data_IF_071534451122
#
_entry.id   IF_071534451122
#
_cell.length_a   1.000
_cell.length_b   1.000
_cell.length_c   1.000
_cell.angle_alpha   90.00
_cell.angle_beta   90.00
_cell.angle_gamma   90.00
#
_symmetry.space_group_name_H-M   'P 1'
#
loop_
_entity.id
_entity.type
_entity.pdbx_description
1 polymer ?
#
# COMPACT_ATOMS: atom_id res chain seq x y z
N UNK A 1 -26.78 -23.90 56.27
CA UNK A 1 -26.27 -24.49 54.97
C UNK A 1 -25.18 -24.28 54.21
N UNK A 2 -24.08 -24.43 54.34
CA UNK A 2 -22.60 -23.59 53.71
C UNK A 2 -22.58 -24.69 52.19
N UNK A 3 -22.50 -24.15 51.02
CA UNK A 3 -22.11 -24.90 50.21
C UNK A 3 -20.68 -24.60 49.43
N UNK A 4 -19.83 -24.92 50.63
CA UNK A 4 -18.14 -24.15 49.49
C UNK A 4 -18.18 -24.75 47.91
N UNK A 5 -17.60 -23.83 47.36
CA UNK A 5 -17.31 -23.74 46.16
C UNK A 5 -15.76 -24.20 45.68
N UNK A 6 -15.36 -25.65 45.73
CA UNK A 6 -13.76 -25.70 45.53
C UNK A 6 -13.52 -25.43 43.81
N UNK A 7 -12.81 -24.43 44.03
CA UNK A 7 -11.87 -24.35 42.56
C UNK A 7 -10.64 -25.32 42.07
N UNK A 8 -10.79 -26.18 41.23
CA UNK A 8 -10.01 -27.27 40.73
C UNK A 8 -8.68 -26.34 39.91
N UNK A 9 -7.73 -25.87 40.65
CA UNK A 9 -6.47 -25.12 40.04
C UNK A 9 -5.72 -26.63 38.82
N UNK A 10 -5.83 -25.95 37.73
CA UNK A 10 -5.57 -26.44 36.62
C UNK A 10 -4.10 -26.75 36.52
N UNK A 11 -2.83 -27.68 36.02
CA UNK A 11 -1.86 -28.44 36.60
C UNK A 11 -1.07 -26.77 35.23
N UNK A 12 0.15 -26.12 35.39
CA UNK A 12 0.99 -25.78 34.59
C UNK A 12 1.09 -26.32 33.09
N UNK A 13 0.17 -26.49 31.72
CA UNK A 13 0.90 -27.19 30.08
C UNK A 13 2.44 -26.14 30.03
N UNK A 14 3.18 -27.18 29.76
CA UNK A 14 3.91 -27.34 29.48
C UNK A 14 4.31 -26.69 27.76
N UNK A 15 4.18 -25.50 27.79
CA UNK A 15 4.35 -24.03 26.81
C UNK A 15 5.94 -25.04 25.45
N UNK A 16 6.37 -25.75 26.01
CA UNK A 16 8.25 -26.09 25.36
C UNK A 16 7.79 -26.71 23.57
N UNK A 17 6.42 -27.55 23.46
CA UNK A 17 6.50 -28.33 22.29
C UNK A 17 5.63 -27.46 21.09
N UNK A 18 4.80 -26.72 21.39
CA UNK A 18 3.54 -26.56 20.43
C UNK A 18 4.31 -25.11 20.24
N UNK A 19 5.44 -24.72 20.35
CA UNK A 19 6.71 -23.37 19.61
C UNK A 19 6.85 -23.83 18.35
N UNK A 20 7.47 -25.05 18.30
CA UNK A 20 7.87 -25.72 17.27
C UNK A 20 7.52 -26.32 15.69
N UNK A 21 6.19 -26.91 16.43
CA UNK A 21 5.32 -27.21 15.79
C UNK A 21 4.81 -26.08 14.38
N UNK A 22 3.90 -25.05 15.30
CA UNK A 22 3.97 -23.43 14.51
C UNK A 22 4.92 -23.56 13.47
N UNK A 23 5.96 -22.94 13.76
CA UNK A 23 7.20 -22.28 12.80
C UNK A 23 6.79 -23.59 11.74
N UNK A 24 6.78 -24.55 11.66
CA UNK A 24 7.27 -25.57 10.38
C UNK A 24 5.79 -25.70 10.05
N UNK A 25 4.90 -25.64 10.31
CA UNK A 25 3.15 -25.30 9.90
C UNK A 25 3.65 -23.94 9.03
N UNK A 26 3.62 -22.58 9.39
CA UNK A 26 3.57 -21.56 8.53
C UNK A 26 4.27 -21.44 7.50
N UNK A 27 5.57 -22.43 7.82
CA UNK A 27 6.48 -22.05 6.47
C UNK A 27 6.35 -22.94 5.45
N UNK A 28 5.65 -23.86 5.53
CA UNK A 28 4.79 -25.18 4.91
C UNK A 28 3.68 -24.05 3.33
N UNK A 29 2.90 -23.27 4.44
CA UNK A 29 2.08 -22.11 3.43
C UNK A 29 2.40 -20.89 3.28
N UNK A 30 4.32 -20.82 3.13
CA UNK A 30 4.31 -19.76 2.29
C UNK A 30 4.76 -19.96 0.99
N UNK A 31 3.56 -19.26 0.17
CA UNK A 31 3.73 -19.60 -1.53
C UNK A 31 4.84 -19.30 -1.88
N UNK A 32 5.48 -19.38 -3.08
CA UNK A 32 6.65 -18.73 -3.89
C UNK A 32 5.81 -18.72 -5.02
N UNK A 33 6.07 -17.24 -5.43
CA UNK A 33 5.67 -16.50 -6.62
C UNK A 33 6.50 -17.02 -7.98
N UNK A 34 5.41 -17.10 -8.99
CA UNK A 34 6.73 -17.94 -9.95
C UNK A 34 7.55 -16.50 -10.59
N UNK A 35 7.40 -15.99 -9.98
CA UNK A 35 8.59 -14.53 -10.55
C UNK A 35 8.82 -13.26 -9.70
N UNK A 36 9.96 -13.23 -9.41
CA UNK A 36 10.24 -12.35 -8.64
C UNK A 36 11.10 -11.70 -9.59
N UNK A 37 10.52 -10.46 -10.28
CA UNK A 37 11.17 -9.69 -11.36
C UNK A 37 11.93 -8.96 -11.30
N UNK A 38 12.19 -8.09 -10.18
CA UNK A 38 12.79 -6.46 -10.19
C UNK A 38 14.06 -6.94 -8.85
N UNK A 39 15.01 -6.57 -8.71
CA UNK A 39 16.19 -7.17 -7.96
C UNK A 39 15.81 -5.55 -6.63
N UNK A 40 15.36 -4.60 -6.84
CA UNK A 40 15.24 -3.43 -6.06
C UNK A 40 13.85 -3.48 -4.86
N UNK A 41 12.87 -3.93 -6.01
CA UNK A 41 11.84 -4.16 -5.01
C UNK A 41 11.64 -5.45 -4.32
N UNK A 42 12.57 -6.12 -4.29
CA UNK A 42 12.70 -7.34 -3.94
C UNK A 42 12.58 -7.72 -2.29
N UNK A 43 12.75 -7.08 -1.27
CA UNK A 43 12.62 -6.80 -0.17
C UNK A 43 11.11 -6.50 0.44
N UNK A 44 10.54 -5.58 -0.33
CA UNK A 44 8.99 -5.23 -0.39
C UNK A 44 8.49 -6.83 -0.73
N UNK A 45 8.26 -7.03 -1.60
CA UNK A 45 8.19 -8.40 -2.33
C UNK A 45 8.33 -9.64 -1.03
N UNK A 46 8.97 -9.80 -0.83
CA UNK A 46 9.08 -11.05 0.65
C UNK A 46 8.43 -10.09 1.83
N UNK A 47 8.58 -8.99 1.42
CA UNK A 47 7.71 -8.43 3.05
C UNK A 47 6.00 -8.69 2.80
N UNK A 48 5.51 -8.74 1.66
CA UNK A 48 4.01 -8.63 1.20
C UNK A 48 3.94 -10.05 1.56
N UNK A 49 4.80 -10.91 0.79
CA UNK A 49 4.61 -12.72 1.09
C UNK A 49 4.44 -12.95 2.99
N UNK A 50 5.21 -12.37 3.18
CA UNK A 50 5.39 -12.79 4.61
C UNK A 50 4.45 -11.96 5.67
N UNK A 51 3.80 -11.32 5.31
CA UNK A 51 2.60 -10.00 5.36
C UNK A 51 1.44 -11.17 5.40
N UNK A 52 1.23 -11.46 4.41
CA UNK A 52 -0.14 -12.41 4.59
C UNK A 52 -0.13 -13.87 5.18
N UNK A 53 1.52 -14.22 4.94
CA UNK A 53 1.13 -15.46 5.86
C UNK A 53 1.43 -15.39 7.29
N UNK A 54 1.10 -13.77 8.38
CA UNK A 54 1.01 -13.82 9.32
C UNK A 54 -0.40 -13.29 9.61
N UNK A 55 -0.76 -12.45 8.61
CA UNK A 55 -2.36 -12.03 8.43
C UNK A 55 -2.90 -13.35 8.75
N UNK A 56 -2.94 -14.56 7.60
CA UNK A 56 -3.90 -15.56 7.24
C UNK A 56 -3.57 -16.65 8.46
N UNK A 57 -2.78 -16.81 8.72
CA UNK A 57 -1.73 -18.38 9.31
C UNK A 57 -1.66 -18.31 10.78
N UNK A 58 -1.00 -17.04 11.48
CA UNK A 58 -0.55 -16.45 12.33
C UNK A 58 -1.33 -16.10 13.71
N UNK A 59 -1.60 -16.17 14.82
CA UNK A 59 -2.25 -15.58 15.78
C UNK A 59 -1.24 -14.83 16.30
N UNK A 60 -1.88 -14.09 16.89
CA UNK A 60 -0.87 -12.71 18.17
C UNK A 60 -0.13 -14.00 18.95
N UNK A 61 1.19 -13.62 18.86
CA UNK A 61 2.22 -14.03 19.97
C UNK A 61 2.69 -15.55 18.83
N UNK A 62 2.24 -16.42 17.94
CA UNK A 62 2.86 -17.14 17.24
C UNK A 62 4.34 -16.57 16.76
N UNK A 63 5.05 -17.24 16.31
CA UNK A 63 6.52 -17.36 16.15
C UNK A 63 6.93 -17.45 14.78
N UNK A 64 7.37 -16.67 13.82
CA UNK A 64 7.71 -16.30 12.73
C UNK A 64 8.61 -17.62 12.44
N UNK A 65 9.07 -18.07 11.15
CA UNK A 65 9.98 -19.08 10.33
C UNK A 65 11.36 -17.97 10.33
N UNK A 66 12.26 -18.77 10.70
CA UNK A 66 13.49 -18.07 10.68
C UNK A 66 14.02 -17.42 9.78
N UNK A 67 15.05 -16.61 9.73
CA UNK A 67 15.30 -15.73 8.38
C UNK A 67 15.99 -16.80 7.44
N UNK A 68 16.38 -17.46 7.87
CA UNK A 68 16.86 -19.19 7.11
C UNK A 68 16.30 -19.51 6.46
N UNK A 69 15.30 -19.86 7.18
CA UNK A 69 13.99 -20.91 6.54
C UNK A 69 13.37 -20.00 5.38
N UNK A 70 12.72 -19.09 5.56
CA UNK A 70 12.06 -18.12 5.13
C UNK A 70 13.15 -17.94 3.68
N UNK A 71 14.36 -17.68 3.63
CA UNK A 71 15.61 -17.44 2.50
C UNK A 71 15.60 -18.95 1.49
N UNK A 72 15.59 -19.41 2.10
CA UNK A 72 15.73 -21.32 1.61
C UNK A 72 14.30 -21.11 0.75
N UNK A 73 12.94 -21.14 1.47
CA UNK A 73 11.75 -20.95 0.89
C UNK A 73 11.15 -20.64 0.05
N UNK A 74 11.80 -19.36 -0.05
CA UNK A 74 11.43 -17.87 -1.58
C UNK A 74 12.67 -18.02 -2.13
N UNK A 75 13.54 -18.23 -2.18
CA UNK A 75 15.26 -18.62 -2.98
C UNK A 75 15.86 -17.68 -3.08
N UNK A 76 15.53 -16.05 -2.17
CA UNK A 76 16.16 -14.98 -1.79
C UNK A 76 17.52 -15.15 -0.81
N UNK A 77 17.79 -14.09 -0.54
CA UNK A 77 19.38 -14.02 0.32
C UNK A 77 18.51 -13.72 1.56
N UNK A 78 19.35 -14.20 2.46
CA UNK A 78 19.27 -13.69 3.69
C UNK A 78 18.89 -11.91 4.30
N UNK A 79 20.13 -11.27 3.75
CA UNK A 79 19.78 -10.27 3.84
C UNK A 79 18.46 -9.52 2.87
N UNK A 80 17.97 -9.84 1.98
CA UNK A 80 16.54 -9.91 1.66
C UNK A 80 15.58 -9.72 2.98
N UNK A 81 15.51 -10.93 2.92
CA UNK A 81 14.25 -11.39 4.12
C UNK A 81 14.53 -10.64 5.99
N UNK A 82 15.70 -10.17 5.85
CA UNK A 82 16.19 -9.50 6.57
C UNK A 82 15.00 -7.92 6.78
N UNK A 83 16.00 -7.07 5.76
CA UNK A 83 15.44 -6.04 5.61
C UNK A 83 13.79 -6.16 5.50
N UNK A 84 12.93 -7.00 4.57
CA UNK A 84 11.88 -7.64 4.34
C UNK A 84 10.60 -7.35 6.27
N UNK A 85 11.66 -8.28 6.94
CA UNK A 85 11.75 -8.29 8.18
C UNK A 85 11.21 -7.00 9.00
N UNK A 86 12.58 -6.23 8.97
CA UNK A 86 12.46 -4.74 9.42
C UNK A 86 11.19 -3.93 8.78
N UNK A 87 11.27 -3.98 7.49
CA UNK A 87 9.83 -3.53 7.41
C UNK A 87 7.99 -3.74 7.79
N UNK A 88 7.98 -4.96 8.26
CA UNK A 88 6.79 -6.02 9.20
C UNK A 88 7.10 -5.41 10.51
N UNK A 89 7.81 -5.06 10.87
CA UNK A 89 8.45 -4.26 12.35
C UNK A 89 8.06 -2.98 12.76
N UNK A 90 8.64 -2.50 11.37
CA UNK A 90 8.03 -1.02 11.52
C UNK A 90 6.65 -0.82 11.52
N UNK A 91 5.92 -1.71 10.46
CA UNK A 91 4.46 -1.55 10.23
C UNK A 91 4.12 -2.19 11.27
N UNK A 92 4.77 -2.98 12.51
CA UNK A 92 4.21 -3.89 13.77
C UNK A 92 3.16 -4.93 13.67
N UNK A 93 3.43 -5.29 12.38
CA UNK A 93 2.98 -6.50 12.26
C UNK A 93 3.37 -8.01 13.00
N UNK A 94 5.33 -7.75 13.04
CA UNK A 94 5.85 -8.36 13.74
C UNK A 94 6.53 -7.73 14.91
N UNK A 95 7.15 -8.75 15.56
CA UNK A 95 7.67 -7.69 17.41
C UNK A 95 9.11 -8.77 16.94
N UNK A 96 10.36 -8.01 17.35
CA UNK A 96 11.54 -8.80 18.35
C UNK A 96 11.53 -9.35 19.32
N UNK A 97 11.70 -10.41 20.06
CA UNK A 97 12.10 -10.76 20.98
C UNK A 97 13.50 -10.95 21.34
N UNK A 98 14.13 -10.25 22.53
CA UNK A 98 15.56 -11.09 22.14
C UNK A 98 15.80 -12.48 22.43
N UNK A 99 16.75 -12.69 21.85
CA UNK A 99 16.96 -14.08 22.14
C UNK A 99 16.08 -15.31 21.79
N UNK A 100 14.55 -14.64 21.33
CA UNK A 100 13.27 -15.36 21.21
C UNK A 100 13.35 -15.53 20.22
N UNK A 101 13.63 -14.63 19.02
CA UNK A 101 13.46 -14.80 17.54
C UNK A 101 12.21 -13.56 17.10
N UNK A 102 11.67 -13.97 16.09
CA UNK A 102 10.03 -12.87 15.73
C UNK A 102 8.75 -13.45 16.19
N UNK A 103 7.99 -12.41 16.51
CA UNK A 103 6.43 -13.51 16.75
C UNK A 103 5.44 -12.29 16.48
N UNK A 104 4.27 -12.18 15.56
CA UNK A 104 2.81 -12.08 15.18
C UNK A 104 2.71 -10.88 16.14
N UNK A 105 2.62 -10.40 15.96
CA UNK A 105 1.96 -9.19 17.20
C UNK A 105 0.48 -9.24 17.28
N UNK A 106 -0.23 -8.49 17.65
CA UNK A 106 -1.80 -8.64 18.24
C UNK A 106 -2.30 -7.88 16.92
N UNK A 107 -1.98 -6.91 16.11
CA UNK A 107 -2.01 -6.39 15.33
C UNK A 107 -1.98 -7.24 14.02
N UNK A 108 -1.69 -8.08 13.53
CA UNK A 108 -1.74 -9.05 12.63
C UNK A 108 -2.79 -9.78 12.26
N UNK A 109 -3.49 -10.00 13.02
CA UNK A 109 -4.88 -10.01 13.14
C UNK A 109 -5.99 -9.06 12.55
N UNK A 110 -5.36 -7.95 12.80
CA UNK A 110 -6.33 -6.52 12.12
C UNK A 110 -5.79 -6.49 10.35
N UNK A 111 -6.65 -7.41 9.67
CA UNK A 111 -6.14 -7.19 8.13
C UNK A 111 -6.77 -5.84 7.61
N UNK A 112 -5.66 -5.01 7.29
CA UNK A 112 -5.85 -4.09 6.37
C UNK A 112 -5.49 -4.58 5.29
N UNK A 113 -6.79 -4.76 4.56
CA UNK A 113 -7.26 -5.00 3.02
C UNK A 113 -6.22 -4.45 2.10
N UNK A 114 -6.28 -3.28 2.32
CA UNK A 114 -5.30 -1.97 2.00
C UNK A 114 -4.70 -1.54 2.96
N UNK A 115 -2.93 -1.23 3.05
CA UNK A 115 -2.66 -0.16 4.25
C UNK A 115 -2.90 1.41 3.29
N UNK A 116 -3.21 1.84 3.80
CA UNK A 116 -3.03 3.27 3.07
C UNK A 116 -1.47 4.22 3.09
N UNK A 117 -0.75 3.24 4.03
CA UNK A 117 0.51 3.76 4.01
C UNK A 117 1.16 3.18 2.74
N UNK A 118 0.97 1.85 2.05
CA UNK A 118 1.16 1.18 0.61
C UNK A 118 1.08 2.00 -0.53
N UNK A 119 1.69 2.98 -0.99
CA UNK A 119 2.08 3.75 -2.11
C UNK A 119 1.88 2.68 -3.15
N UNK A 120 0.95 2.62 -4.32
CA UNK A 120 0.90 1.67 -5.40
C UNK A 120 -0.12 2.14 -6.49
N UNK A 121 0.24 2.12 -7.53
CA UNK A 121 -0.97 2.53 -9.10
C UNK A 121 -1.90 2.22 -8.89
N UNK A 122 -3.11 3.08 -9.38
CA UNK A 122 -4.72 2.08 -9.21
C UNK A 122 -4.92 1.28 -9.88
N UNK A 123 -4.36 1.16 -10.87
CA UNK A 123 -4.28 -0.16 -11.81
C UNK A 123 -3.73 -1.40 -11.21
N UNK A 124 -2.99 -1.45 -10.70
CA UNK A 124 -1.97 -2.24 -9.51
C UNK A 124 -3.28 -3.08 -8.31
N UNK A 125 -3.68 -1.81 -7.57
CA UNK A 125 -4.52 -1.51 -6.80
C UNK A 125 -6.11 -2.25 -7.27
N UNK A 126 -6.29 -2.12 -8.19
CA UNK A 126 -8.03 -2.63 -8.60
C UNK A 126 -7.76 -4.44 -9.10
N UNK A 127 -6.38 -4.51 -9.83
CA UNK A 127 -5.73 -6.18 -10.22
C UNK A 127 -5.88 -6.74 -8.65
N UNK A 128 -4.95 -6.21 -7.56
CA UNK A 128 -4.68 -6.88 -6.45
C UNK A 128 -6.25 -7.16 -5.84
N UNK A 129 -6.92 -6.56 -6.13
CA UNK A 129 -8.69 -6.52 -5.69
C UNK A 129 -9.70 -7.60 -6.26
N UNK A 130 -8.52 -8.72 -7.57
CA UNK A 130 -9.02 -9.27 -8.26
C UNK A 130 -9.94 -8.64 -9.57
N UNK A 131 -10.11 -7.13 -9.36
CA UNK A 131 -10.51 -6.51 -10.76
C UNK A 131 -10.09 -6.95 -11.80
N UNK A 132 -10.33 -6.21 -12.81
CA UNK A 132 -10.21 -6.71 -14.70
C UNK A 132 -10.23 -5.05 -14.94
N UNK A 133 -9.43 -3.95 -14.59
CA UNK A 133 -9.98 -2.64 -15.02
C UNK A 133 -9.72 -2.15 -16.71
N UNK A 134 -10.77 -1.84 -17.31
CA UNK A 134 -10.85 -0.69 -18.48
C UNK A 134 -10.29 0.79 -17.79
N UNK A 135 -9.50 1.27 -19.01
CA UNK A 135 -9.08 2.45 -18.63
C UNK A 135 -9.91 3.24 -19.94
N UNK A 136 -10.90 4.53 -19.75
CA UNK A 136 -10.99 5.11 -20.70
C UNK A 136 -9.99 6.66 -20.96
N UNK A 137 -9.43 6.81 -21.53
CA UNK A 137 -8.84 8.70 -21.55
C UNK A 137 -9.60 9.57 -22.10
N UNK A 138 -10.20 10.28 -20.89
CA UNK A 138 -11.28 11.05 -21.39
C UNK A 138 -10.43 12.81 -21.93
N UNK A 139 -9.31 12.64 -21.74
CA UNK A 139 -8.26 14.01 -22.12
C UNK A 139 -6.87 14.24 -21.79
N UNK A 140 -6.05 14.53 -22.43
CA UNK A 140 -4.53 14.20 -22.62
C UNK A 140 -4.63 15.71 -22.68
N UNK A 141 -4.03 17.17 -21.79
CA UNK A 141 -3.95 18.56 -21.94
C UNK A 141 -3.22 19.43 -21.68
N UNK A 142 -2.18 19.99 -22.65
CA UNK A 142 -1.29 20.66 -21.63
C UNK A 142 -1.99 22.53 -21.49
N UNK A 143 -2.11 22.60 -20.18
CA UNK A 143 -2.40 23.64 -20.00
C UNK A 143 -1.30 24.88 -18.60
N UNK A 144 -1.97 25.81 -18.36
CA UNK A 144 -1.04 26.49 -17.57
C UNK A 144 -1.44 25.94 -16.58
N UNK A 145 -0.16 25.72 -15.40
CA UNK A 145 0.16 25.80 -14.10
C UNK A 145 -0.47 26.12 -13.29
N UNK A 146 -1.40 26.06 -12.40
CA UNK A 146 -2.13 26.56 -11.04
C UNK A 146 -0.67 27.21 -9.84
N UNK A 147 -1.01 28.28 -9.15
CA UNK A 147 0.23 28.24 -7.99
C UNK A 147 0.25 27.56 -7.28
N UNK A 148 -0.72 26.67 -7.06
CA UNK A 148 -0.35 25.09 -5.83
C UNK A 148 0.54 24.25 -6.96
N UNK A 149 0.00 24.25 -8.09
CA UNK A 149 1.35 23.45 -8.97
C UNK A 149 2.41 23.62 -9.16
N UNK A 150 2.67 24.85 -9.22
CA UNK A 150 3.65 25.46 -9.20
C UNK A 150 4.72 25.26 -8.30
N UNK A 151 4.26 25.34 -6.71
CA UNK A 151 4.56 25.20 -5.50
C UNK A 151 4.91 24.00 -5.51
N UNK A 152 4.04 22.72 -5.95
CA UNK A 152 4.53 21.38 -5.73
C UNK A 152 5.59 20.81 -6.28
N UNK A 153 5.62 21.42 -7.54
CA UNK A 153 6.21 20.53 -9.02
C UNK A 153 7.52 21.65 -9.76
N UNK A 154 7.71 22.49 -8.69
CA UNK A 154 8.85 23.19 -8.39
C UNK A 154 8.95 24.42 -9.75
N UNK A 155 8.31 24.84 -10.47
CA UNK A 155 8.07 24.97 -11.49
C UNK A 155 8.01 26.69 -11.61
N UNK A 156 8.56 26.92 -12.76
CA UNK A 156 8.72 28.55 -13.19
C UNK A 156 7.09 29.40 -13.25
N UNK A 157 7.16 30.95 -13.38
CA UNK A 157 5.89 31.26 -13.15
C UNK A 157 5.67 31.08 -14.89
N UNK A 158 4.06 31.50 -15.47
CA UNK A 158 4.25 30.91 -16.64
C UNK A 158 4.02 29.11 -17.17
N UNK A 159 4.71 28.54 -16.40
CA UNK A 159 5.05 27.06 -16.74
C UNK A 159 3.49 26.36 -17.07
N UNK A 160 3.67 25.80 -18.46
CA UNK A 160 2.65 24.46 -18.58
C UNK A 160 2.76 23.45 -17.42
N UNK A 161 2.04 22.59 -17.59
CA UNK A 161 1.50 21.32 -16.96
C UNK A 161 0.65 20.04 -17.85
N UNK A 162 1.15 19.29 -17.39
CA UNK A 162 0.18 17.98 -18.83
C UNK A 162 -0.98 17.52 -17.50
N UNK A 163 -2.69 17.62 -18.15
CA UNK A 163 -3.29 17.51 -17.05
C UNK A 163 -4.02 16.10 -18.33
N UNK A 164 -3.69 14.53 -17.50
CA UNK A 164 -4.73 13.25 -17.79
C UNK A 164 -5.87 13.50 -17.31
N UNK A 165 -7.08 13.01 -18.06
CA UNK A 165 -8.36 12.76 -17.01
C UNK A 165 -8.46 11.50 -17.84
N UNK A 166 -8.63 10.67 -16.26
CA UNK A 166 -9.24 9.08 -16.70
C UNK A 166 -10.11 7.93 -16.32
N UNK A 167 -11.20 7.45 -16.71
CA UNK A 167 -12.23 7.06 -16.05
C UNK A 167 -11.63 5.59 -16.16
N UNK A 168 -11.93 5.00 -15.43
CA UNK A 168 -11.90 3.32 -14.91
C UNK A 168 -12.65 2.13 -14.74
N UNK A 169 -13.44 1.22 -15.30
CA UNK A 169 -14.47 0.44 -14.99
C UNK A 169 -13.73 -0.53 -14.75
N UNK A 170 -15.11 -1.65 -13.99
CA UNK A 170 -14.99 -2.74 -13.72
C UNK A 170 -16.17 -3.24 -14.18
N UNK A 171 -16.59 -4.22 -14.82
CA UNK A 171 -18.19 -4.69 -15.26
C UNK A 171 -19.12 -3.67 -15.57
N UNK A 172 -18.74 -3.04 -16.67
CA UNK A 172 -19.36 -1.36 -17.26
C UNK A 172 -19.77 -0.50 -16.19
N UNK A 173 -19.47 -0.70 -15.03
CA UNK A 173 -19.26 0.66 -14.24
C UNK A 173 -18.52 1.01 -14.00
N UNK A 174 -18.34 2.89 -13.71
CA UNK A 174 -16.91 3.65 -13.48
C UNK A 174 -16.93 3.98 -12.15
N UNK A 175 -15.84 2.94 -11.72
CA UNK A 175 -15.43 3.13 -10.13
C UNK A 175 -14.45 4.03 -9.87
N UNK A 176 -13.40 4.57 -10.80
CA UNK A 176 -12.24 5.60 -10.40
C UNK A 176 -12.75 6.56 -11.10
N UNK A 177 -12.33 7.63 -10.87
CA UNK A 177 -12.14 8.78 -11.69
C UNK A 177 -11.02 9.71 -11.50
N UNK A 178 -9.73 9.70 -12.32
CA UNK A 178 -8.17 10.38 -11.74
C UNK A 178 -8.11 11.07 -12.68
N UNK A 179 -7.38 12.93 -12.11
CA UNK A 179 -6.98 13.94 -12.63
C UNK A 179 -5.90 13.81 -12.31
N UNK A 180 -5.07 13.41 -12.90
CA UNK A 180 -3.17 13.79 -12.92
C UNK A 180 -2.63 14.69 -13.56
N UNK A 181 -1.83 15.49 -12.96
CA UNK A 181 -1.01 16.59 -13.52
C UNK A 181 0.38 15.87 -13.31
N UNK A 182 1.34 16.45 -14.42
CA UNK A 182 2.54 16.33 -14.48
C UNK A 182 3.53 17.20 -14.85
N UNK A 183 4.73 17.63 -14.66
CA UNK A 183 5.68 18.30 -15.35
C UNK A 183 6.15 17.56 -16.37
N UNK A 184 6.25 18.21 -17.57
CA UNK A 184 6.09 18.31 -18.70
C UNK A 184 7.85 17.74 -19.06
N UNK A 185 8.78 18.09 -18.28
CA UNK A 185 10.06 17.62 -18.16
C UNK A 185 10.48 16.49 -17.77
N UNK A 186 8.92 15.83 -17.49
CA UNK A 186 9.06 14.24 -16.97
C UNK A 186 9.05 13.35 -18.41
N UNK A 187 8.30 14.04 -19.51
CA UNK A 187 8.07 13.47 -20.43
C UNK A 187 9.25 13.49 -21.47
N UNK A 188 9.81 12.27 -22.03
CA UNK A 188 10.59 12.43 -22.95
C UNK A 188 10.10 12.27 -24.75
N UNK A 189 8.86 12.05 -24.43
CA UNK A 189 8.14 11.54 -26.30
C UNK A 189 6.97 12.53 -25.94
N UNK A 190 6.61 12.11 -27.38
CA UNK A 190 5.13 13.30 -27.70
C UNK A 190 4.48 13.27 -27.04
N UNK A 191 3.10 13.79 -26.54
CA UNK A 191 2.02 13.52 -25.59
C UNK A 191 1.44 12.23 -26.31
N UNK A 192 1.32 12.12 -28.18
CA UNK A 192 0.32 11.34 -29.05
C UNK A 192 1.42 10.06 -28.52
N UNK A 193 2.58 10.09 -28.51
CA UNK A 193 3.26 9.02 -28.54
C UNK A 193 3.37 8.34 -27.65
N UNK A 194 2.15 8.45 -25.91
CA UNK A 194 2.35 7.93 -24.61
C UNK A 194 0.89 7.31 -25.19
N UNK A 195 1.21 6.15 -24.28
CA UNK A 195 -0.14 5.20 -24.44
C UNK A 195 -0.66 5.55 -22.72
N UNK A 196 -1.66 6.61 -23.01
CA UNK A 196 -2.61 7.07 -22.07
C UNK A 196 -3.23 5.85 -20.89
N UNK A 197 -3.76 5.03 -21.31
CA UNK A 197 -4.60 4.17 -21.30
C UNK A 197 -3.74 3.16 -19.96
N UNK A 198 -3.04 3.13 -19.63
CA UNK A 198 -1.37 2.73 -18.95
C UNK A 198 -1.54 3.52 -17.55
N UNK A 199 -0.62 3.09 -16.48
CA UNK A 199 -0.48 3.56 -15.22
C UNK A 199 0.57 4.61 -15.73
N UNK A 200 0.14 5.72 -15.28
CA UNK A 200 0.87 6.95 -15.35
C UNK A 200 2.08 7.22 -14.21
N UNK A 201 2.01 6.36 -13.17
CA UNK A 201 3.35 5.52 -12.10
C UNK A 201 4.46 4.67 -13.20
N UNK A 202 3.85 4.03 -13.66
CA UNK A 202 5.00 2.86 -14.76
C UNK A 202 5.24 4.11 -15.83
N UNK A 203 4.36 4.76 -16.84
CA UNK A 203 4.78 5.94 -17.54
C UNK A 203 6.13 6.85 -16.85
N UNK A 204 6.13 6.96 -16.21
CA UNK A 204 7.08 7.71 -15.13
C UNK A 204 8.44 6.82 -14.86
N UNK A 205 8.04 6.42 -14.80
CA UNK A 205 9.43 4.79 -14.07
C UNK A 205 9.91 4.48 -15.40
N UNK A 206 9.40 4.13 -16.59
CA UNK A 206 9.55 4.22 -17.83
C UNK A 206 10.05 5.23 -18.65
N UNK A 207 10.22 6.54 -17.96
CA UNK A 207 11.18 7.71 -18.37
C UNK A 207 11.95 7.59 -17.58
N UNK A 208 12.80 7.01 -16.40
CA UNK A 208 13.66 7.70 -15.34
C UNK A 208 12.90 8.01 -14.38
N UNK A 209 11.81 8.17 -14.01
CA UNK A 209 11.23 9.02 -12.52
C UNK A 209 10.52 7.90 -11.83
N UNK A 210 11.09 6.86 -11.13
CA UNK A 210 10.72 6.42 -10.03
C UNK A 210 10.04 7.07 -8.83
N UNK A 211 8.64 6.63 -8.47
CA UNK A 211 8.03 7.18 -7.53
C UNK A 211 8.28 6.44 -6.40
N UNK A 212 8.93 6.61 -5.33
CA UNK A 212 9.13 6.41 -3.75
C UNK A 212 8.40 6.48 -2.88
N UNK A 213 7.60 7.58 -2.44
CA UNK A 213 6.57 7.76 -1.83
C UNK A 213 5.98 8.78 -2.35
N UNK A 214 4.41 9.39 -1.82
CA UNK A 214 3.53 9.94 -1.84
C UNK A 214 2.98 10.76 -0.61
N UNK A 215 2.51 12.36 -0.51
CA UNK A 215 1.87 12.50 0.54
C UNK A 215 0.50 12.59 0.29
N UNK A 216 -0.73 11.79 0.96
CA UNK A 216 -2.20 11.99 0.47
C UNK A 216 -2.79 12.24 1.50
N UNK A 217 -4.02 13.04 1.06
CA UNK A 217 -4.90 13.86 1.45
C UNK A 217 -6.56 13.02 1.02
N UNK A 218 -6.46 12.48 2.66
CA UNK A 218 -8.31 11.91 1.61
C UNK A 218 -9.32 12.92 2.55
N UNK A 219 -9.85 12.61 1.48
CA UNK A 219 -12.00 13.21 1.99
C UNK A 219 -12.61 12.52 0.99
N UNK A 220 -13.61 12.97 1.53
CA UNK A 220 -15.27 12.22 1.29
C UNK A 220 -15.48 13.57 0.54
N UNK A 221 -16.39 12.94 -1.34
CA UNK A 221 -16.81 14.00 -2.01
C UNK A 221 -18.50 13.23 -2.27
N UNK A 222 -19.50 14.05 -1.78
CA UNK A 222 -21.06 13.53 -2.60
C UNK A 222 -20.75 13.01 -4.13
N UNK A 223 -19.67 13.96 -4.78
CA UNK A 223 -19.66 13.27 -6.21
C UNK A 223 -18.35 13.71 -6.52
N UNK A 224 -17.62 13.60 -7.86
CA UNK A 224 -16.57 14.05 -8.06
C UNK A 224 -16.83 15.35 -8.68
N UNK A 225 -16.01 16.14 -8.60
CA UNK A 225 -16.03 17.55 -9.44
C UNK A 225 -15.57 17.65 -10.64
N UNK A 226 -16.78 16.96 -11.31
CA UNK A 226 -16.94 16.86 -12.86
C UNK A 226 -17.34 18.31 -13.13
N UNK A 227 -16.06 18.39 -14.14
CA UNK A 227 -15.94 19.75 -15.47
C UNK A 227 -16.74 19.37 -16.46
N UNK A 228 -16.95 20.19 -17.49
CA UNK A 228 -17.68 20.19 -18.53
C UNK A 228 -16.91 18.66 -19.40
N UNK A 229 -16.07 18.32 -19.40
CA UNK A 229 -15.36 17.26 -19.89
C UNK A 229 -15.99 15.84 -19.91
N UNK A 230 -16.63 15.62 -18.39
CA UNK A 230 -18.00 14.67 -18.10
C UNK A 230 -18.73 14.70 -18.55
N UNK A 231 -19.55 15.38 -19.59
CA UNK A 231 -20.48 16.01 -19.68
C UNK A 231 -21.25 14.60 -20.30
N UNK A 232 -22.19 14.09 -19.90
CA UNK A 232 -22.77 12.62 -20.60
C UNK A 232 -22.02 11.48 -19.92
N UNK A 233 -21.20 11.31 -19.49
CA UNK A 233 -20.68 10.38 -18.93
C UNK A 233 -21.68 9.97 -17.52
N UNK A 234 -21.89 9.05 -17.25
CA UNK A 234 -23.32 8.68 -16.46
C UNK A 234 -21.83 7.92 -15.29
N UNK A 235 -21.69 8.76 -13.76
CA UNK A 235 -20.95 8.14 -12.93
C UNK A 235 -21.86 7.41 -11.84
N UNK A 236 -21.69 6.49 -11.11
CA UNK A 236 -22.30 5.91 -10.53
C UNK A 236 -22.79 7.17 -8.95
N UNK A 237 -24.26 6.71 -8.58
CA UNK A 237 -24.47 7.94 -7.48
C UNK A 237 -23.68 7.40 -6.13
N UNK A 238 -23.43 8.37 -5.20
CA UNK A 238 -23.17 7.71 -4.36
C UNK A 238 -21.87 8.30 -3.42
N UNK A 239 -21.29 8.24 -2.47
CA UNK A 239 -20.12 8.96 -1.81
C UNK A 239 -18.84 8.54 -2.35
N UNK A 240 -17.84 9.11 -2.64
CA UNK A 240 -16.86 8.53 -3.42
C UNK A 240 -15.54 9.54 -2.66
N UNK A 241 -14.58 9.22 -1.87
CA UNK A 241 -13.57 8.51 -1.40
C UNK A 241 -12.72 9.62 -2.53
N UNK A 242 -12.18 10.82 -2.29
CA UNK A 242 -11.31 11.40 -2.81
C UNK A 242 -9.57 11.70 -2.44
N UNK A 243 -8.94 10.78 -2.97
CA UNK A 243 -7.70 10.82 -2.61
C UNK A 243 -6.85 12.15 -3.23
N UNK A 244 -6.35 12.83 -2.65
CA UNK A 244 -5.15 14.12 -3.32
C UNK A 244 -3.79 13.70 -2.74
N UNK A 245 -2.79 13.42 -4.16
CA UNK A 245 -1.31 12.55 -3.48
C UNK A 245 -0.38 13.57 -4.39
N UNK A 246 0.93 13.78 -3.97
CA UNK A 246 1.78 14.40 -4.45
C UNK A 246 2.90 13.26 -4.19
N UNK A 247 3.72 12.67 -5.20
CA UNK A 247 4.74 11.55 -5.77
C UNK A 247 5.90 11.99 -5.86
N UNK A 248 6.55 11.70 -5.07
CA UNK A 248 8.13 12.22 -5.36
C UNK A 248 9.00 11.12 -5.70
N UNK A 249 9.81 10.96 -6.31
CA UNK A 249 11.02 10.71 -6.51
C UNK A 249 12.29 10.44 -5.28
N UNK A 250 13.38 9.52 -5.53
CA UNK A 250 14.00 9.55 -4.28
C UNK A 250 15.03 10.79 -4.13
N UNK A 251 15.00 11.64 -4.75
CA UNK A 251 15.42 13.00 -4.90
C UNK A 251 14.68 13.95 -4.51
N UNK A 252 13.19 13.37 -3.88
CA UNK A 252 12.57 14.52 -3.25
C UNK A 252 11.69 15.35 -4.07
N UNK A 253 11.48 15.14 -5.33
CA UNK A 253 11.65 15.91 -6.38
C UNK A 253 9.31 15.60 -6.86
N UNK A 254 8.93 16.17 -6.60
CA UNK A 254 7.23 16.13 -6.86
C UNK A 254 7.48 15.92 -8.66
N UNK A 255 6.71 14.87 -8.85
CA UNK A 255 6.62 14.79 -10.61
C UNK A 255 5.12 14.23 -11.04
N UNK A 256 4.62 14.23 -10.00
CA UNK A 256 2.65 13.62 -10.34
C UNK A 256 2.36 14.47 -9.19
N UNK A 257 1.39 15.21 -9.46
CA UNK A 257 0.01 15.71 -8.31
C UNK A 257 -1.36 14.51 -9.07
N UNK A 258 -1.74 13.72 -8.09
CA UNK A 258 -2.78 13.20 -8.25
C UNK A 258 -4.17 13.57 -8.01
N UNK A 259 -5.56 13.99 -8.14
CA UNK A 259 -6.57 13.64 -7.67
C UNK A 259 -7.33 12.46 -8.17
N UNK A 260 -7.43 11.42 -7.01
CA UNK A 260 -8.18 10.34 -7.63
C UNK A 260 -9.83 10.11 -6.88
N UNK A 261 -10.59 9.80 -7.58
CA UNK A 261 -12.36 9.54 -6.75
C UNK A 261 -12.19 8.31 -6.77
N UNK A 262 -12.50 7.42 -5.97
CA UNK A 262 -12.97 6.07 -5.43
C UNK A 262 -14.22 6.15 -5.00
N UNK A 263 -15.40 5.38 -6.10
CA UNK A 263 -16.43 5.06 -5.57
C UNK A 263 -16.97 3.76 -4.35
N UNK A 264 -17.21 4.83 -3.41
CA UNK A 264 -17.36 4.79 -1.72
C UNK A 264 -18.24 3.15 -1.36
N UNK A 265 -18.59 2.58 -2.63
CA UNK A 265 -19.78 1.22 -2.95
C UNK A 265 -18.74 0.01 -3.12
N UNK A 266 -17.71 0.66 -4.02
CA UNK A 266 -16.25 -0.06 -4.27
C UNK A 266 -15.10 -0.22 -3.13
N UNK A 267 -14.97 0.89 -3.24
CA UNK A 267 -13.69 1.18 -2.33
C UNK A 267 -13.49 1.41 -1.14
N UNK A 268 -13.10 0.53 0.06
CA UNK A 268 -12.18 1.46 1.29
C UNK A 268 -10.76 1.13 1.53
N UNK A 269 -10.79 2.20 2.35
CA UNK A 269 -8.87 2.30 2.54
C UNK A 269 -8.60 1.78 4.40
N UNK A 270 -7.63 1.60 4.83
CA UNK A 270 -7.76 0.72 6.04
C UNK A 270 -6.48 1.43 6.33
N UNK A 271 -5.78 1.79 7.92
CA UNK A 271 -5.11 2.09 8.80
C UNK A 271 -5.07 1.53 9.63
N UNK A 272 -4.11 0.99 10.47
CA UNK A 272 -3.47 0.78 11.41
C UNK A 272 -3.16 1.46 12.34
N UNK A 273 -3.70 1.89 13.02
CA UNK A 273 -3.14 3.20 14.41
C UNK A 273 -2.74 2.40 15.45
N UNK A 274 -1.60 2.64 16.12
CA UNK A 274 -0.85 2.27 17.33
C UNK A 274 -1.15 3.65 18.20
N UNK A 275 -0.75 3.19 19.63
CA UNK A 275 -0.90 4.01 20.28
C UNK A 275 0.49 4.24 21.01
N UNK A 276 1.23 5.63 20.86
CA UNK A 276 2.77 5.84 20.90
C UNK A 276 2.92 5.21 22.95
N UNK A 277 3.60 4.33 23.18
CA UNK A 277 4.18 4.14 24.22
C UNK A 277 4.34 5.99 24.82
N UNK A 278 4.08 5.95 26.14
CA UNK A 278 4.60 7.41 26.83
C UNK A 278 5.58 7.27 27.35
N UNK A 279 7.03 7.71 27.21
CA UNK A 279 7.86 7.56 27.68
C UNK A 279 8.29 7.68 29.13
N UNK A 280 7.37 7.64 29.89
CA UNK A 280 6.88 7.84 31.19
C UNK A 280 8.19 8.93 31.68
N UNK A 281 7.60 9.60 32.93
CA UNK A 281 8.21 10.69 33.29
C UNK A 281 9.72 10.53 33.34
N UNK A 282 11.27 11.16 32.79
CA UNK A 282 12.07 10.91 33.53
C UNK A 282 12.31 10.18 34.80
N UNK A 283 12.90 8.92 34.85
CA UNK A 283 13.26 8.82 36.38
C UNK A 283 14.30 9.38 36.99
N UNK A 284 13.73 10.01 37.78
CA UNK A 284 14.81 10.54 39.08
C UNK A 284 15.46 9.94 39.58
N UNK A 285 16.96 10.23 38.85
CA UNK A 285 18.08 9.67 39.26
C UNK A 285 18.68 10.45 40.47
#
# INVERSE_FOLDING_TARGET
MQNGLTMAVKPPVDDSDDTVRDRHSALAQLDVPASMAHRRALPRQVRDHIAELVARDLRPGDSLPSETAVAEKLMVSRSTVREAMKLLEQEGLVETRRGSGRFATAFSGLRSERPMTKFESITKMMIELGYRPTTTVVSVTSRAATPSERRALQMKAKSQVIETRRLREHEGQYCVYSVNVLDPRTLESSLDDIDWSGSVVVILEDMGHEIVASSAHISVVAEPLVEDALSGIDLAAGPWLMVNEQCVTRTGRCVLISRDYHLGSVFSFSVVRRREEDPGPPGRG
#
